data_IF_379166328316
#
_entry.id   IF_379166328316
#
_cell.length_a   1.000
_cell.length_b   1.000
_cell.length_c   1.000
_cell.angle_alpha   90.00
_cell.angle_beta   90.00
_cell.angle_gamma   90.00
#
_symmetry.space_group_name_H-M   'P 1'
#
loop_
_entity.id
_entity.type
_entity.pdbx_description
1 polymer ?
#
# COMPACT_ATOMS: atom_id res chain seq x y z
N UNK A 1 26.15 35.37 -11.32
CA UNK A 1 26.12 33.65 -12.00
C UNK A 1 25.36 33.09 -10.88
N UNK A 2 24.05 33.63 -10.33
CA UNK A 2 23.05 32.50 -9.68
C UNK A 2 22.20 31.71 -11.34
N UNK A 3 22.26 32.01 -12.21
CA UNK A 3 20.76 31.90 -12.89
C UNK A 3 21.04 30.52 -14.13
N UNK A 4 21.78 29.64 -13.96
CA UNK A 4 22.37 28.53 -14.57
C UNK A 4 21.97 27.27 -13.40
N UNK A 5 22.19 27.07 -12.19
CA UNK A 5 22.11 25.85 -11.54
C UNK A 5 19.97 25.63 -11.48
N UNK A 6 19.90 27.48 -11.35
CA UNK A 6 18.26 27.43 -11.13
C UNK A 6 17.60 27.19 -12.40
N UNK A 7 18.01 27.76 -13.61
CA UNK A 7 16.94 26.67 -14.85
C UNK A 7 17.41 25.52 -15.16
N UNK A 8 18.39 24.62 -14.52
CA UNK A 8 18.52 23.78 -14.67
C UNK A 8 17.59 22.32 -14.15
N UNK A 9 17.71 22.93 -12.80
CA UNK A 9 16.27 22.48 -11.79
C UNK A 9 14.91 22.34 -12.44
N UNK A 10 14.47 23.36 -13.02
CA UNK A 10 12.94 23.44 -13.73
C UNK A 10 13.20 23.18 -14.82
N UNK A 11 13.76 22.03 -15.50
CA UNK A 11 14.00 21.85 -17.32
C UNK A 11 14.08 20.22 -17.28
N UNK A 12 14.33 19.58 -16.39
CA UNK A 12 14.96 18.18 -16.37
C UNK A 12 14.10 17.54 -15.55
N UNK A 13 12.95 17.15 -15.64
CA UNK A 13 12.03 15.58 -15.68
C UNK A 13 13.05 14.81 -16.10
N UNK A 14 13.20 14.67 -14.42
CA UNK A 14 14.16 13.34 -14.64
C UNK A 14 13.19 12.26 -13.41
N UNK A 15 12.93 11.24 -13.77
CA UNK A 15 12.46 10.50 -12.45
C UNK A 15 13.30 9.89 -11.56
N UNK A 16 13.12 8.64 -10.50
CA UNK A 16 14.13 8.43 -10.17
C UNK A 16 14.63 7.13 -11.01
N UNK A 17 14.25 6.24 -11.68
CA UNK A 17 14.92 5.02 -12.54
C UNK A 17 14.53 5.36 -13.64
N UNK A 18 15.14 4.49 -14.25
CA UNK A 18 14.83 4.00 -15.52
C UNK A 18 14.62 2.40 -15.90
N UNK A 19 13.53 2.18 -15.57
CA UNK A 19 12.36 1.22 -15.72
C UNK A 19 11.51 1.05 -17.24
N UNK A 20 12.07 0.02 -18.07
CA UNK A 20 11.77 -0.02 -19.58
C UNK A 20 10.04 -0.88 -19.37
N UNK A 21 10.24 -1.82 -18.36
CA UNK A 21 8.65 -2.39 -18.06
C UNK A 21 7.29 -1.39 -17.86
N UNK A 22 8.11 -0.51 -17.07
CA UNK A 22 6.87 0.65 -16.40
C UNK A 22 6.91 1.45 -17.43
N UNK A 23 7.36 1.89 -17.91
CA UNK A 23 7.95 2.65 -18.96
C UNK A 23 6.80 2.26 -20.07
N UNK A 24 7.04 0.58 -20.81
CA UNK A 24 6.32 0.14 -21.70
C UNK A 24 4.38 -0.22 -21.18
N UNK A 25 4.34 -0.30 -20.03
CA UNK A 25 2.82 -0.34 -19.52
C UNK A 25 2.42 1.10 -19.21
N UNK A 26 3.08 2.53 -18.85
CA UNK A 26 2.64 4.19 -19.16
C UNK A 26 1.82 4.03 -20.85
N UNK A 27 3.16 3.50 -22.04
CA UNK A 27 2.51 3.64 -22.96
C UNK A 27 1.63 2.92 -23.66
N UNK A 28 1.11 1.60 -22.76
CA UNK A 28 -0.19 1.56 -23.36
C UNK A 28 -1.32 1.70 -22.70
N UNK A 29 -1.09 2.32 -21.60
CA UNK A 29 -2.40 2.61 -20.67
C UNK A 29 -2.53 4.22 -21.34
N UNK A 30 -1.59 5.06 -21.93
CA UNK A 30 -1.90 6.14 -23.03
C UNK A 30 -2.47 5.74 -24.15
N UNK A 31 -2.31 4.78 -24.99
CA UNK A 31 -2.90 4.22 -26.07
C UNK A 31 -3.69 3.73 -25.71
N UNK A 32 -4.41 2.95 -24.68
CA UNK A 32 -5.97 2.42 -24.59
C UNK A 32 -6.46 3.78 -23.89
N UNK A 33 -6.71 5.21 -23.19
CA UNK A 33 -7.18 6.19 -23.26
C UNK A 33 -7.05 6.90 -24.14
N UNK A 34 -5.93 6.91 -24.98
CA UNK A 34 -5.73 8.26 -25.04
C UNK A 34 -4.94 9.52 -25.12
N UNK A 35 -5.48 10.95 -25.61
CA UNK A 35 -4.63 11.86 -24.96
C UNK A 35 -5.16 12.63 -23.84
N UNK A 36 -6.34 12.00 -23.50
CA UNK A 36 -7.14 12.89 -22.31
C UNK A 36 -6.22 12.27 -20.90
N UNK A 37 -5.75 11.33 -20.88
CA UNK A 37 -4.85 10.52 -19.81
C UNK A 37 -3.73 11.21 -19.56
N UNK A 38 -3.31 12.32 -20.52
CA UNK A 38 -2.21 13.27 -20.21
C UNK A 38 -2.51 14.26 -19.39
N UNK A 39 -3.95 14.65 -19.48
CA UNK A 39 -4.28 16.13 -18.62
C UNK A 39 -4.88 15.50 -17.46
N UNK A 40 -5.39 13.91 -17.19
CA UNK A 40 -5.52 13.43 -16.16
C UNK A 40 -4.64 13.31 -14.85
N UNK A 41 -3.39 12.94 -15.70
CA UNK A 41 -1.85 12.96 -15.03
C UNK A 41 -1.45 14.09 -14.14
N UNK A 42 -2.05 15.33 -15.22
CA UNK A 42 -1.41 17.24 -15.03
C UNK A 42 -1.97 16.94 -13.52
N UNK A 43 -3.66 17.01 -13.67
CA UNK A 43 -4.31 17.28 -12.45
C UNK A 43 -4.27 16.43 -11.15
N UNK A 44 -3.53 14.84 -11.70
CA UNK A 44 -3.41 14.35 -10.33
C UNK A 44 -1.69 15.04 -9.31
N UNK A 45 -0.79 15.63 -10.52
CA UNK A 45 0.29 16.39 -10.32
C UNK A 45 0.03 17.58 -9.34
N UNK A 46 -1.60 18.55 -9.70
CA UNK A 46 -1.65 19.69 -9.29
C UNK A 46 -2.55 19.10 -8.18
N UNK A 47 -3.17 18.24 -7.67
CA UNK A 47 -3.99 17.39 -6.54
C UNK A 47 -2.78 17.29 -5.69
N UNK A 48 -1.52 16.47 -5.59
CA UNK A 48 -0.52 15.92 -5.04
C UNK A 48 0.63 17.06 -4.57
N UNK A 49 0.59 18.23 -5.24
CA UNK A 49 1.11 19.29 -4.54
C UNK A 49 0.58 20.02 -4.02
N UNK A 50 -1.08 20.43 -3.86
CA UNK A 50 -2.16 20.71 -3.25
C UNK A 50 -2.15 19.82 -1.42
N UNK A 51 -1.84 18.90 -1.79
CA UNK A 51 -2.31 17.53 -0.23
C UNK A 51 -0.93 17.24 0.41
N UNK A 52 -0.08 17.63 -0.36
CA UNK A 52 1.67 16.53 0.42
C UNK A 52 2.37 17.43 1.12
N UNK A 53 1.65 18.62 1.85
CA UNK A 53 1.85 19.66 3.25
C UNK A 53 0.58 19.29 3.93
N UNK A 54 1.47 19.69 5.15
CA UNK A 54 0.23 19.50 6.48
C UNK A 54 -1.17 20.77 6.17
N UNK A 55 -2.05 20.55 7.00
CA UNK A 55 -2.88 21.91 6.70
C UNK A 55 -2.32 22.69 8.15
N UNK A 56 -2.29 24.24 7.24
CA UNK A 56 -2.11 25.59 8.32
C UNK A 56 -2.08 25.44 9.68
N UNK A 57 -1.39 25.38 10.46
CA UNK A 57 -1.00 25.18 11.84
C UNK A 57 -1.04 24.35 12.18
N UNK A 58 -1.43 23.18 11.61
CA UNK A 58 -0.74 21.58 11.92
C UNK A 58 0.80 21.46 11.34
N UNK A 59 1.77 20.38 12.52
CA UNK A 59 2.22 19.53 12.25
C UNK A 59 2.30 17.88 11.74
N UNK A 60 0.92 17.81 11.34
CA UNK A 60 0.34 15.97 11.15
C UNK A 60 -0.07 16.45 9.53
N UNK A 61 1.17 16.05 9.36
CA UNK A 61 1.39 15.37 7.81
C UNK A 61 0.36 13.93 7.32
N UNK A 62 -0.18 14.79 6.22
CA UNK A 62 -0.82 13.93 5.23
C UNK A 62 -0.68 12.47 4.99
N UNK A 63 -2.27 11.88 4.66
CA UNK A 63 -1.44 10.37 4.53
C UNK A 63 -1.91 10.13 3.50
N UNK A 64 -1.13 9.28 2.49
CA UNK A 64 -0.56 8.51 1.93
C UNK A 64 -1.87 8.76 0.46
N UNK A 65 -2.46 8.20 1.43
CA UNK A 65 -4.44 8.01 0.59
C UNK A 65 -4.44 9.29 0.19
N UNK A 66 -4.02 10.37 0.97
CA UNK A 66 -5.03 12.16 0.56
C UNK A 66 -4.13 12.48 -0.53
N UNK A 67 -3.19 11.63 -0.88
CA UNK A 67 -1.95 12.81 -2.14
C UNK A 67 -2.77 11.94 -3.46
N UNK A 68 -3.72 10.89 -3.21
CA UNK A 68 -4.30 10.35 -4.38
C UNK A 68 -5.66 10.95 -4.59
N UNK A 69 -6.06 11.87 -5.94
CA UNK A 69 -7.15 12.54 -6.14
C UNK A 69 -8.57 11.39 -6.10
N UNK A 70 -9.16 12.32 -5.03
CA UNK A 70 -10.25 11.13 -4.80
C UNK A 70 -11.52 10.72 -6.38
N UNK A 71 -11.69 12.17 -7.01
CA UNK A 71 -11.95 11.26 -7.90
C UNK A 71 -11.78 11.12 -9.71
N UNK A 72 -10.11 10.47 -9.05
CA UNK A 72 -9.58 9.46 -10.27
C UNK A 72 -7.93 9.17 -9.87
N UNK A 73 -8.39 8.06 -8.86
CA UNK A 73 -7.70 7.07 -8.28
C UNK A 73 -6.68 6.47 -9.22
N UNK A 74 -7.10 6.20 -10.64
CA UNK A 74 -6.22 5.10 -11.60
C UNK A 74 -5.20 6.80 -12.01
N UNK A 75 -5.34 7.39 -12.25
CA UNK A 75 -4.54 8.80 -12.73
C UNK A 75 -3.62 9.22 -11.34
N UNK A 76 -4.04 9.34 -10.63
CA UNK A 76 -3.44 9.36 -9.17
C UNK A 76 -1.99 7.59 -9.02
N UNK A 77 -2.84 6.75 -9.21
CA UNK A 77 -1.70 5.17 -9.27
C UNK A 77 -0.54 5.48 -10.32
N UNK A 78 -1.52 6.01 -12.01
CA UNK A 78 -0.22 6.04 -12.90
C UNK A 78 0.93 7.08 -12.12
N UNK A 79 0.49 8.48 -11.70
CA UNK A 79 1.12 9.26 -11.26
C UNK A 79 2.72 8.88 -10.64
N UNK A 80 2.26 7.85 -10.27
CA UNK A 80 3.60 7.37 -9.10
C UNK A 80 4.52 6.57 -9.94
N UNK A 81 4.14 5.91 -11.50
CA UNK A 81 4.75 5.20 -12.51
C UNK A 81 5.29 6.12 -13.43
N UNK A 82 4.51 7.23 -13.54
CA UNK A 82 5.23 8.68 -13.83
C UNK A 82 6.56 9.15 -13.75
N UNK A 83 6.13 9.45 -12.09
CA UNK A 83 6.90 10.05 -11.23
C UNK A 83 8.66 9.03 -11.20
N UNK A 84 7.76 7.74 -10.96
CA UNK A 84 9.46 6.87 -11.25
C UNK A 84 10.01 7.10 -12.24
N UNK A 85 9.71 7.01 -13.14
CA UNK A 85 10.29 7.45 -15.01
C UNK A 85 10.50 8.59 -15.45
N UNK A 86 9.89 9.85 -14.76
CA UNK A 86 9.80 11.16 -15.74
C UNK A 86 9.81 11.96 -15.02
N UNK A 87 9.83 12.04 -13.54
CA UNK A 87 9.38 13.59 -13.00
C UNK A 87 9.15 12.95 -11.01
N UNK A 88 10.19 12.88 -10.37
CA UNK A 88 10.71 12.30 -9.30
C UNK A 88 9.68 13.19 -8.03
N UNK A 89 9.31 14.50 -8.65
CA UNK A 89 9.16 15.27 -7.82
C UNK A 89 7.57 14.56 -7.40
N UNK A 90 6.92 14.04 -7.75
CA UNK A 90 5.36 13.45 -7.45
C UNK A 90 5.37 12.18 -7.13
N UNK A 91 6.81 11.40 -6.72
CA UNK A 91 7.29 9.86 -6.11
C UNK A 91 7.00 10.51 -4.79
N UNK A 92 5.93 9.34 -4.25
CA UNK A 92 5.64 8.61 -2.85
C UNK A 92 6.04 7.37 -2.30
N UNK A 93 6.98 6.84 -1.99
CA UNK A 93 7.90 5.51 -1.77
C UNK A 93 6.31 4.33 -1.27
N UNK A 94 5.20 4.72 -0.42
CA UNK A 94 4.62 3.81 -0.04
C UNK A 94 3.33 3.87 -0.59
N UNK A 95 2.83 4.89 -1.53
CA UNK A 95 1.54 4.88 -3.08
C UNK A 95 2.70 3.85 -3.75
N UNK A 96 4.03 4.30 -4.18
CA UNK A 96 4.87 3.49 -5.33
C UNK A 96 5.22 2.10 -4.96
N UNK A 97 5.02 1.83 -3.65
CA UNK A 97 5.47 0.32 -3.44
C UNK A 97 4.12 -0.63 -3.84
N UNK A 98 2.79 -0.07 -3.64
CA UNK A 98 1.97 -0.67 -3.79
C UNK A 98 0.80 -0.53 -5.06
N UNK A 99 1.85 -0.32 -6.07
CA UNK A 99 1.62 0.46 -7.38
C UNK A 99 1.99 -0.41 -8.59
N UNK A 100 3.57 0.03 -8.36
CA UNK A 100 4.61 0.06 -9.61
C UNK A 100 5.21 -1.64 -9.68
N UNK A 101 4.99 -2.61 -8.71
CA UNK A 101 4.99 -4.25 -9.07
C UNK A 101 4.42 -4.76 -9.47
N UNK A 102 2.86 -4.05 -10.10
CA UNK A 102 2.10 -4.75 -10.89
C UNK A 102 2.17 -4.15 -12.46
N UNK A 103 2.21 -2.93 -12.21
CA UNK A 103 3.03 -1.88 -13.38
C UNK A 103 3.97 -3.00 -14.13
N UNK A 104 4.82 -2.89 -13.46
CA UNK A 104 6.12 -3.21 -14.07
C UNK A 104 5.71 -4.62 -14.52
N UNK A 105 5.35 -5.92 -13.48
CA UNK A 105 4.74 -7.32 -14.41
C UNK A 105 4.02 -6.86 -15.96
N UNK A 106 2.84 -6.56 -15.73
CA UNK A 106 2.03 -5.99 -16.46
C UNK A 106 2.67 -5.46 -17.90
N UNK A 107 3.98 -4.81 -17.66
CA UNK A 107 4.70 -3.97 -19.00
C UNK A 107 6.31 -5.51 -18.89
N UNK A 108 6.09 -5.86 -18.16
CA UNK A 108 7.22 -7.09 -19.06
C UNK A 108 6.82 -8.29 -20.00
N UNK A 109 5.07 -8.28 -19.02
CA UNK A 109 4.67 -9.31 -20.20
C UNK A 109 3.35 -9.30 -21.19
N UNK A 110 3.34 -7.72 -21.45
CA UNK A 110 2.54 -6.99 -22.21
C UNK A 110 3.24 -7.80 -23.97
N UNK A 111 3.85 -7.53 -24.34
CA UNK A 111 3.96 -8.13 -26.05
C UNK A 111 2.93 -9.53 -25.87
N UNK A 112 3.12 -10.32 -24.94
CA UNK A 112 1.96 -11.18 -25.24
C UNK A 112 0.42 -10.87 -24.57
N UNK A 113 0.52 -10.12 -23.52
CA UNK A 113 -0.86 -9.49 -23.16
C UNK A 113 -1.58 -8.53 -23.42
N UNK A 114 -0.74 -7.80 -24.43
CA UNK A 114 -1.73 -6.69 -25.46
C UNK A 114 -2.82 -7.68 -26.57
N UNK A 115 -2.02 -8.75 -26.65
CA UNK A 115 -2.73 -9.59 -27.78
C UNK A 115 -4.01 -10.68 -26.94
N UNK A 116 -4.44 -10.40 -25.64
CA UNK A 116 -5.38 -11.14 -25.12
C UNK A 116 -6.59 -10.83 -25.44
N UNK A 117 -7.68 -11.26 -25.80
CA UNK A 117 -9.16 -10.96 -25.98
C UNK A 117 -9.91 -10.40 -24.78
N UNK A 118 -9.96 -9.14 -24.88
CA UNK A 118 -10.88 -8.46 -24.08
C UNK A 118 -9.65 -7.81 -22.64
N UNK A 119 -8.28 -7.80 -22.94
CA UNK A 119 -6.99 -6.99 -22.28
C UNK A 119 -7.37 -5.44 -22.20
N UNK A 120 -7.68 -4.56 -23.30
CA UNK A 120 -8.01 -3.31 -23.84
C UNK A 120 -8.96 -2.98 -23.38
N UNK A 121 -9.85 -3.85 -22.93
CA UNK A 121 -11.16 -3.20 -22.15
C UNK A 121 -11.29 -3.14 -20.96
N UNK A 122 -11.01 -4.23 -20.12
CA UNK A 122 -10.22 -4.54 -18.84
C UNK A 122 -9.23 -3.39 -18.64
N UNK A 123 -8.26 -2.96 -19.12
CA UNK A 123 -7.78 -1.51 -19.05
C UNK A 123 -8.46 -0.08 -19.46
N UNK A 124 -9.24 0.09 -20.23
CA UNK A 124 -10.05 1.03 -19.84
C UNK A 124 -11.16 1.23 -18.79
N UNK A 125 -11.69 0.13 -18.56
CA UNK A 125 -11.79 -0.16 -17.00
C UNK A 125 -11.61 0.41 -15.50
N UNK A 126 -9.87 0.22 -15.55
CA UNK A 126 -8.87 0.75 -14.62
C UNK A 126 -8.80 1.70 -15.14
N UNK A 127 -8.45 2.51 -15.96
CA UNK A 127 -8.41 3.71 -16.40
C UNK A 127 -9.90 4.50 -16.52
N UNK A 128 -10.63 4.35 -15.88
CA UNK A 128 -12.04 4.81 -15.89
C UNK A 128 -11.69 5.62 -14.66
N UNK A 129 -11.67 7.28 -14.67
CA UNK A 129 -11.99 8.22 -13.35
C UNK A 129 -12.71 8.01 -12.43
N UNK A 130 -14.02 7.48 -12.81
CA UNK A 130 -14.72 7.01 -11.49
C UNK A 130 -14.44 5.58 -10.94
N UNK A 131 -13.50 4.75 -11.71
CA UNK A 131 -12.59 3.75 -10.76
C UNK A 131 -12.54 4.20 -9.61
N UNK A 132 -13.15 4.05 -8.16
CA UNK A 132 -13.30 4.15 -7.14
C UNK A 132 -12.00 2.67 -6.62
N UNK A 133 -12.08 1.55 -7.13
CA UNK A 133 -11.50 0.62 -6.65
C UNK A 133 -10.49 -0.11 -7.88
N UNK A 134 -9.67 0.77 -8.24
CA UNK A 134 -8.53 0.72 -9.44
C UNK A 134 -7.63 -0.56 -9.06
N UNK A 135 -7.49 -1.29 -7.66
CA UNK A 135 -6.93 -1.98 -7.18
C UNK A 135 -7.22 -3.49 -8.29
N UNK A 136 -8.73 -3.62 -8.05
CA UNK A 136 -8.98 -4.85 -9.03
C UNK A 136 -8.67 -4.92 -10.43
N UNK A 137 -8.52 -3.77 -11.13
CA UNK A 137 -8.14 -3.97 -12.36
C UNK A 137 -6.47 -4.20 -12.58
N UNK A 138 -5.82 -3.61 -11.57
CA UNK A 138 -4.37 -4.12 -11.72
C UNK A 138 -4.32 -5.56 -11.62
N UNK A 139 -4.77 -6.05 -10.49
CA UNK A 139 -4.79 -7.58 -10.04
C UNK A 139 -5.03 -7.94 -11.08
N UNK A 140 -6.36 -8.41 -11.90
CA UNK A 140 -6.54 -9.20 -13.24
C UNK A 140 -5.58 -9.02 -14.05
N UNK A 141 -5.28 -7.61 -13.88
CA UNK A 141 -4.28 -7.69 -15.33
C UNK A 141 -2.71 -8.27 -14.99
N UNK A 142 -2.34 -7.87 -13.76
CA UNK A 142 -1.64 -8.79 -13.53
C UNK A 142 -1.08 -10.16 -12.95
N UNK A 143 -2.86 -10.65 -12.80
CA UNK A 143 -2.99 -12.63 -12.83
C UNK A 143 -2.89 -12.74 -14.27
N UNK A 144 -3.37 -12.23 -15.02
CA UNK A 144 -3.34 -12.52 -16.56
C UNK A 144 -2.08 -13.08 -17.32
N UNK A 145 -0.99 -11.91 -16.43
CA UNK A 145 0.40 -11.36 -17.14
C UNK A 145 0.86 -13.08 -16.63
N UNK A 146 0.77 -13.20 -15.63
CA UNK A 146 1.16 -14.20 -14.23
C UNK A 146 0.60 -15.66 -15.15
N UNK A 147 -0.78 -16.02 -15.41
CA UNK A 147 -1.01 -16.92 -16.64
C UNK A 147 -0.38 -17.13 -18.09
N UNK A 148 -0.29 -16.12 -18.69
CA UNK A 148 0.65 -16.20 -19.67
C UNK A 148 2.29 -16.23 -19.56
N UNK A 149 2.89 -15.86 -18.35
CA UNK A 149 4.30 -16.57 -18.43
C UNK A 149 4.47 -18.04 -18.58
N UNK A 150 3.29 -18.77 -18.05
CA UNK A 150 3.33 -20.50 -17.79
C UNK A 150 2.48 -20.41 -18.91
N UNK A 151 2.58 -19.89 -19.72
CA UNK A 151 1.97 -20.67 -21.00
C UNK A 151 0.18 -21.04 -21.44
N UNK A 152 -0.43 -20.20 -20.01
CA UNK A 152 -1.71 -20.61 -20.42
C UNK A 152 -2.33 -19.89 -21.54
N UNK A 153 -3.43 -20.26 -22.71
CA UNK A 153 -3.86 -19.02 -23.67
C UNK A 153 -5.38 -18.55 -22.36
N UNK A 154 -5.32 -17.46 -22.83
CA UNK A 154 -7.03 -17.01 -21.52
C UNK A 154 -7.45 -15.54 -22.74
N UNK A 155 -9.02 -15.37 -22.08
CA UNK A 155 -9.45 -13.98 -22.63
C UNK A 155 -10.05 -13.42 -21.50
N UNK A 156 -10.16 -12.75 -21.16
CA UNK A 156 -11.24 -11.33 -19.73
C UNK A 156 -12.26 -11.51 -20.06
N UNK A 157 -13.15 -11.95 -19.59
CA UNK A 157 -14.95 -11.96 -19.28
C UNK A 157 -15.30 -10.89 -19.34
N UNK A 158 -15.98 -9.98 -19.99
CA UNK A 158 -16.85 -8.91 -20.27
C UNK A 158 -17.72 -8.70 -19.45
N UNK A 159 -17.37 -7.19 -18.31
CA UNK A 159 -18.35 -7.03 -17.18
C UNK A 159 -20.02 -7.20 -17.81
N UNK A 160 -20.73 -7.40 -17.37
CA UNK A 160 -22.06 -7.45 -17.43
C UNK A 160 -23.04 -7.73 -16.21
N UNK A 161 -24.31 -7.00 -16.40
CA UNK A 161 -25.40 -7.13 -15.27
C UNK A 161 -25.53 -8.11 -14.26
N UNK A 162 -25.14 -9.57 -15.06
CA UNK A 162 -24.51 -10.79 -14.20
C UNK A 162 -22.94 -10.74 -13.47
N UNK A 163 -23.07 -11.72 -11.83
CA UNK A 163 -21.88 -11.63 -11.32
C UNK A 163 -21.15 -12.70 -12.25
N UNK A 164 -20.26 -12.53 -12.95
CA UNK A 164 -18.91 -13.14 -13.95
C UNK A 164 -17.73 -13.54 -13.04
N UNK A 165 -17.31 -14.17 -13.35
CA UNK A 165 -15.39 -14.03 -12.78
C UNK A 165 -15.06 -13.46 -13.97
N UNK A 166 -13.93 -12.98 -13.42
CA UNK A 166 -12.89 -12.02 -14.37
C UNK A 166 -11.71 -12.77 -15.43
N UNK A 167 -11.04 -13.57 -15.52
CA UNK A 167 -10.85 -14.62 -16.78
C UNK A 167 -11.09 -16.00 -16.57
N UNK A 168 -10.93 -16.45 -18.08
CA UNK A 168 -11.05 -17.97 -18.61
C UNK A 168 -10.16 -18.17 -19.32
N UNK A 169 -9.45 -19.55 -18.82
CA UNK A 169 -8.62 -20.16 -19.17
C UNK A 169 -8.97 -20.96 -20.78
N UNK A 170 -8.57 -21.05 -21.22
CA UNK A 170 -8.59 -21.60 -22.61
C UNK A 170 -7.95 -22.81 -22.92
N UNK A 171 -8.15 -24.04 -22.65
CA UNK A 171 -7.62 -25.42 -23.07
C UNK A 171 -8.80 -26.40 -23.60
N UNK A 172 -7.74 -27.34 -24.27
CA UNK A 172 -8.67 -28.22 -25.19
C UNK A 172 -9.31 -29.29 -24.00
N UNK A 173 -8.91 -29.20 -22.88
CA UNK A 173 -9.41 -30.27 -21.54
C UNK A 173 -10.32 -30.06 -20.79
N UNK A 174 -10.90 -28.43 -21.54
CA UNK A 174 -11.66 -28.09 -20.33
C UNK A 174 -11.52 -26.39 -19.77
N UNK A 175 -12.12 -25.69 -19.95
CA UNK A 175 -12.09 -23.76 -19.37
C UNK A 175 -11.78 -23.85 -17.94
N UNK A 176 -10.91 -23.18 -17.19
CA UNK A 176 -11.01 -22.78 -15.76
C UNK A 176 -11.68 -21.39 -15.64
N UNK A 177 -12.16 -20.88 -15.09
CA UNK A 177 -12.73 -19.64 -14.43
C UNK A 177 -12.19 -19.04 -13.56
N UNK A 178 -11.41 -17.72 -13.36
CA UNK A 178 -10.72 -17.27 -12.27
C UNK A 178 -11.20 -15.76 -12.09
N UNK A 179 -11.66 -15.90 -10.64
CA UNK A 179 -11.96 -15.04 -10.25
C UNK A 179 -10.83 -13.98 -9.26
N UNK A 180 -10.63 -12.69 -9.30
CA UNK A 180 -9.85 -11.87 -9.01
C UNK A 180 -9.98 -10.90 -7.63
N UNK A 181 -10.09 -10.89 -6.27
CA UNK A 181 -10.35 -10.60 -5.15
C UNK A 181 -8.91 -9.74 -4.63
N UNK A 182 -8.98 -8.51 -4.26
CA UNK A 182 -8.16 -7.46 -3.68
C UNK A 182 -8.94 -7.16 -2.38
N UNK A 183 -8.83 -7.65 -1.49
CA UNK A 183 -9.28 -7.24 0.31
C UNK A 183 -8.87 -6.18 0.44
N UNK A 184 -9.75 -5.07 0.89
CA UNK A 184 -9.92 -3.29 1.02
C UNK A 184 -10.28 -3.73 2.37
N UNK A 185 -9.34 -2.33 3.24
CA UNK A 185 -9.95 -1.97 4.50
C UNK A 185 -11.41 -2.06 4.35
N UNK A 186 -11.57 -2.61 5.56
CA UNK A 186 -13.48 -2.48 5.76
C UNK A 186 -13.99 -1.46 6.31
N UNK A 187 -14.83 -0.73 6.21
CA UNK A 187 -15.34 0.20 7.12
C UNK A 187 -15.16 0.18 8.08
N UNK A 188 -14.86 -0.70 9.10
CA UNK A 188 -14.19 -0.74 10.85
C UNK A 188 -12.59 -0.41 10.81
N UNK A 189 -11.49 -1.25 9.54
CA UNK A 189 -10.45 -0.71 9.71
C UNK A 189 -10.29 0.59 8.91
N UNK A 190 -10.98 1.28 7.99
CA UNK A 190 -11.13 3.06 8.43
C UNK A 190 -11.13 3.62 9.15
N UNK A 191 -12.46 3.14 10.33
CA UNK A 191 -12.51 3.80 11.36
C UNK A 191 -11.53 3.79 12.36
N UNK A 192 -10.72 2.86 12.52
CA UNK A 192 -10.02 2.69 13.27
C UNK A 192 -8.97 3.44 12.84
N UNK A 193 -8.66 3.49 11.89
CA UNK A 193 -7.41 4.60 11.24
C UNK A 193 -7.90 6.13 11.19
N UNK A 194 -9.04 6.74 11.02
CA UNK A 194 -9.04 7.89 11.61
C UNK A 194 -9.36 8.47 12.71
N UNK A 195 -9.94 7.37 13.71
CA UNK A 195 -9.66 7.35 15.19
C UNK A 195 -8.47 7.43 15.87
N UNK A 196 -7.49 6.65 15.22
CA UNK A 196 -5.91 6.89 15.43
C UNK A 196 -4.90 8.22 15.09
N UNK A 197 -5.43 8.48 13.66
CA UNK A 197 -5.44 10.13 13.39
C UNK A 197 -5.50 11.18 13.87
N UNK A 198 -7.25 10.61 14.50
CA UNK A 198 -7.76 12.06 15.44
C UNK A 198 -6.98 11.79 16.75
N UNK A 199 -6.56 10.82 17.75
CA UNK A 199 -6.01 10.72 18.85
C UNK A 199 -4.61 11.27 18.60
N UNK A 200 -3.60 11.47 17.92
CA UNK A 200 -2.45 11.20 17.42
C UNK A 200 -2.64 13.13 16.74
N UNK A 201 -3.31 13.33 16.34
CA UNK A 201 -3.66 15.24 15.74
C UNK A 201 -3.40 15.75 17.63
N UNK A 202 -3.56 15.58 18.55
CA UNK A 202 -3.92 16.09 20.01
C UNK A 202 -2.50 15.84 20.36
N UNK A 203 -1.93 14.81 19.70
CA UNK A 203 -0.09 14.55 20.45
C UNK A 203 0.75 15.47 20.30
N UNK A 204 0.42 16.16 18.47
CA UNK A 204 1.37 16.74 17.65
C UNK A 204 0.91 17.97 17.97
N UNK A 205 -0.27 18.61 18.60
CA UNK A 205 -0.44 20.07 19.13
C UNK A 205 0.64 20.14 20.73
N UNK A 206 0.29 18.86 21.55
CA UNK A 206 1.43 19.02 22.47
C UNK A 206 2.68 19.09 22.37
N UNK A 207 3.35 18.08 21.09
CA UNK A 207 4.62 17.90 20.85
C UNK A 207 4.77 19.60 20.55
N UNK A 208 4.00 20.27 19.31
CA UNK A 208 4.57 21.14 19.32
C UNK A 208 4.46 22.70 19.87
N UNK A 209 3.90 22.41 20.96
CA UNK A 209 3.97 23.44 22.04
C UNK A 209 4.85 23.26 23.07
N UNK A 210 5.37 22.17 22.41
CA UNK A 210 6.71 21.96 23.69
C UNK A 210 8.13 21.88 23.07
N UNK A 211 8.22 21.68 21.37
CA UNK A 211 9.30 21.75 20.54
C UNK A 211 10.09 20.36 21.25
N UNK A 212 9.29 19.29 21.46
CA UNK A 212 9.63 18.27 21.56
C UNK A 212 9.73 17.24 20.62
N UNK A 213 10.85 16.24 20.72
CA UNK A 213 11.10 14.80 20.01
C UNK A 213 10.84 13.51 20.11
N UNK A 214 9.83 12.91 19.85
CA UNK A 214 9.04 11.68 20.52
C UNK A 214 8.71 10.69 19.21
N UNK A 215 8.55 9.66 19.72
CA UNK A 215 8.63 8.37 19.00
C UNK A 215 7.83 7.48 20.25
N UNK A 216 5.98 7.37 19.14
CA UNK A 216 5.12 6.51 20.04
C UNK A 216 5.21 5.10 19.56
N UNK A 217 5.24 4.24 20.07
CA UNK A 217 4.92 3.22 19.51
C UNK A 217 3.70 2.15 20.13
N UNK A 218 2.41 2.17 19.59
CA UNK A 218 1.47 1.86 20.35
C UNK A 218 0.80 0.41 19.87
N UNK A 219 -0.08 -0.78 21.29
CA UNK A 219 -0.38 -1.88 20.16
C UNK A 219 -1.95 -1.64 20.84
N UNK A 220 -3.41 -1.34 20.12
CA UNK A 220 -4.23 -1.30 20.92
C UNK A 220 -5.08 -2.58 21.26
N UNK A 221 -5.18 -2.68 22.48
CA UNK A 221 -6.02 -4.13 22.96
C UNK A 221 -7.71 -4.36 23.32
N UNK A 222 -8.17 -2.87 23.32
CA UNK A 222 -9.50 -2.49 23.21
C UNK A 222 -10.40 -2.16 22.07
N UNK A 223 -11.25 -2.34 21.74
CA UNK A 223 -11.95 -1.53 20.11
C UNK A 223 -11.69 0.07 20.07
N UNK A 224 -11.17 0.60 18.97
CA UNK A 224 -10.91 1.92 18.94
C UNK A 224 -11.70 2.98 19.27
N UNK A 225 -13.02 2.05 19.23
CA UNK A 225 -14.31 3.16 19.48
C UNK A 225 -14.26 3.33 20.87
N UNK A 226 -14.14 2.41 21.49
CA UNK A 226 -14.15 2.27 23.36
C UNK A 226 -13.09 2.96 23.86
N UNK A 227 -11.93 4.00 22.76
CA UNK A 227 -10.76 4.53 23.23
C UNK A 227 -11.10 6.02 23.38
N UNK A 228 -11.03 6.68 24.37
CA UNK A 228 -11.19 7.81 24.64
C UNK A 228 -10.34 8.92 23.69
N UNK A 229 -11.10 9.73 23.34
CA UNK A 229 -9.88 10.89 22.26
C UNK A 229 -8.69 11.54 22.79
N UNK A 230 -9.02 11.84 23.86
CA UNK A 230 -7.18 12.24 24.58
C UNK A 230 -6.72 11.15 24.87
N UNK A 231 -6.97 9.83 25.09
CA UNK A 231 -6.10 8.57 25.38
C UNK A 231 -4.52 8.84 25.38
N UNK A 232 -4.20 9.18 23.75
CA UNK A 232 -2.51 9.02 23.60
C UNK A 232 -2.24 10.43 23.99
N UNK A 233 -2.49 11.66 24.21
CA UNK A 233 -2.15 13.02 25.10
C UNK A 233 -2.06 12.91 26.32
N UNK A 234 -2.99 11.93 26.55
CA UNK A 234 -2.75 12.10 28.65
C UNK A 234 -1.33 11.84 28.86
N UNK A 235 -1.05 10.22 27.77
CA UNK A 235 0.65 9.31 28.20
C UNK A 235 1.20 10.68 27.66
N UNK A 236 1.36 11.21 26.52
CA UNK A 236 2.34 12.01 25.99
C UNK A 236 2.59 13.08 27.52
N UNK A 237 1.49 14.07 27.68
CA UNK A 237 1.96 14.41 29.18
C UNK A 237 2.76 14.07 30.56
N UNK A 238 2.38 12.15 30.56
CA UNK A 238 2.99 11.78 31.41
C UNK A 238 4.37 11.59 31.23
N UNK A 239 4.78 11.64 29.84
CA UNK A 239 6.23 11.40 29.51
C UNK A 239 6.90 12.68 28.86
N UNK A 240 6.39 13.99 28.79
CA UNK A 240 6.49 14.63 28.21
C UNK A 240 7.78 15.42 30.53
N UNK A 241 6.89 14.70 31.13
CA UNK A 241 7.65 15.15 32.42
C UNK A 241 8.84 14.60 32.76
N UNK A 242 9.12 13.35 31.64
CA UNK A 242 10.54 12.21 32.14
C UNK A 242 11.66 13.08 31.59
N UNK A 243 12.65 12.69 31.93
CA UNK A 243 13.94 13.17 31.26
C UNK A 243 15.11 12.30 31.43
N UNK A 244 15.48 11.09 30.54
CA UNK A 244 15.48 11.59 28.65
C UNK A 244 13.57 10.84 28.92
N UNK A 245 13.38 11.24 27.58
CA UNK A 245 11.63 9.98 28.22
C UNK A 245 11.71 9.05 27.48
N UNK A 246 11.33 8.36 28.80
CA UNK A 246 10.85 6.77 28.36
C UNK A 246 9.83 6.55 29.08
N UNK A 247 8.88 6.30 28.69
CA UNK A 247 7.47 6.41 29.59
C UNK A 247 6.57 4.56 28.64
N UNK A 248 6.83 4.08 29.10
CA UNK A 248 5.99 2.16 29.15
C UNK A 248 4.29 2.70 30.04
N UNK A 249 3.42 2.02 29.08
CA UNK A 249 2.67 1.59 29.45
C UNK A 249 1.82 0.50 29.31
N UNK A 250 1.06 -0.64 29.89
CA UNK A 250 -0.12 -1.18 29.89
C UNK A 250 -1.03 -1.14 30.47
N UNK A 251 -2.84 -1.43 29.93
CA UNK A 251 -3.55 -1.16 30.54
C UNK A 251 -4.69 -1.70 29.67
N UNK A 252 -5.97 -1.84 30.01
CA UNK A 252 -7.04 -2.72 29.22
C UNK A 252 -7.29 -1.69 28.13
N UNK A 253 -6.63 -1.00 27.71
CA UNK A 253 -7.28 0.00 25.83
C UNK A 253 -5.75 -0.19 25.25
N UNK A 254 -4.45 -0.07 25.82
CA UNK A 254 -3.53 -0.62 25.38
C UNK A 254 -2.11 -0.60 25.81
N UNK A 255 -1.49 -1.47 25.06
CA UNK A 255 0.06 -1.55 25.48
C UNK A 255 1.54 -0.17 24.79
N UNK A 256 1.72 0.85 25.22
CA UNK A 256 2.44 1.58 24.38
C UNK A 256 3.62 1.79 24.86
N UNK A 257 5.09 2.68 24.51
CA UNK A 257 5.95 2.99 25.00
C UNK A 257 6.46 4.55 24.02
N UNK A 258 6.53 5.45 24.98
CA UNK A 258 7.13 6.87 24.00
C UNK A 258 8.53 7.22 24.53
N UNK A 259 9.30 7.02 23.60
CA UNK A 259 10.68 7.17 23.39
C UNK A 259 11.36 9.01 22.97
N UNK A 260 12.53 9.00 23.34
CA UNK A 260 12.85 10.10 23.18
C UNK A 260 13.74 10.04 22.11
N UNK A 261 12.90 10.40 20.77
CA UNK A 261 13.63 10.28 19.26
C UNK A 261 14.82 10.67 19.32
N UNK A 262 15.96 10.73 18.38
CA UNK A 262 17.17 10.90 17.64
C UNK A 262 17.28 12.40 17.19
N UNK A 263 17.13 13.47 17.59
CA UNK A 263 16.89 14.57 16.90
C UNK A 263 18.26 14.88 16.02
N UNK A 264 19.30 14.53 17.10
CA UNK A 264 21.15 14.16 16.48
C UNK A 264 21.22 14.29 15.10
N UNK A 265 20.66 12.87 15.06
CA UNK A 265 20.94 11.83 13.65
C UNK A 265 19.79 12.88 12.68
N UNK A 266 19.22 13.25 12.75
CA UNK A 266 18.18 14.72 12.02
C UNK A 266 19.26 15.99 11.79
N UNK A 267 19.74 16.85 13.41
CA UNK A 267 20.71 17.69 12.48
C UNK A 267 21.90 17.57 12.05
N UNK A 268 22.33 16.42 12.26
CA UNK A 268 23.42 16.26 11.09
C UNK A 268 23.30 15.49 10.21
N UNK A 269 22.03 15.38 9.61
CA UNK A 269 21.58 14.74 7.82
C UNK A 269 21.52 16.05 7.65
N UNK A 270 21.09 16.85 7.98
CA UNK A 270 20.58 18.12 7.45
C UNK A 270 21.47 19.25 7.76
N UNK A 271 22.47 19.23 7.81
CA UNK A 271 23.94 20.00 8.30
C UNK A 271 23.96 21.02 7.21
N UNK A 272 24.18 20.12 6.04
CA UNK A 272 24.68 20.50 4.86
C UNK A 272 23.45 20.13 3.51
N UNK A 273 22.35 19.99 4.23
CA UNK A 273 21.40 19.90 3.05
C UNK A 273 19.71 19.53 3.70
N UNK A 274 18.78 19.38 3.05
CA UNK A 274 17.34 19.09 3.65
C UNK A 274 17.05 17.70 3.64
N UNK A 275 15.77 17.35 4.06
CA UNK A 275 15.45 16.19 4.69
C UNK A 275 13.86 16.02 4.33
N UNK A 276 13.41 15.08 3.21
CA UNK A 276 12.15 14.82 2.99
C UNK A 276 11.05 14.25 4.15
N UNK A 277 9.82 14.65 4.40
CA UNK A 277 9.66 14.27 5.19
C UNK A 277 9.14 12.87 4.87
N UNK A 278 9.72 11.61 5.54
CA UNK A 278 9.12 10.58 4.86
C UNK A 278 9.79 9.12 5.73
N UNK A 279 10.36 8.24 5.22
CA UNK A 279 10.95 7.21 5.66
C UNK A 279 12.31 7.74 6.52
N UNK A 280 13.34 8.03 5.18
CA UNK A 280 14.64 8.41 5.98
C UNK A 280 14.29 9.27 7.19
N UNK A 281 13.46 10.09 7.65
CA UNK A 281 13.20 10.92 8.38
C UNK A 281 12.91 9.86 10.05
N UNK A 282 12.15 8.70 9.25
CA UNK A 282 11.63 7.92 10.26
C UNK A 282 12.57 6.94 10.72
N UNK A 283 13.38 6.22 9.67
CA UNK A 283 15.03 5.77 9.91
C UNK A 283 15.74 6.35 11.04
N UNK A 284 16.35 7.50 10.82
CA UNK A 284 17.16 8.63 11.58
C UNK A 284 16.59 9.17 12.83
N UNK A 285 15.57 9.07 13.11
CA UNK A 285 15.30 9.51 14.24
C UNK A 285 14.59 7.95 14.71
N UNK A 286 14.26 6.89 15.06
CA UNK A 286 14.14 6.01 15.51
C UNK A 286 14.90 4.73 15.72
N UNK A 287 16.10 5.01 14.82
CA UNK A 287 16.94 4.01 14.67
C UNK A 287 16.75 2.81 14.02
N UNK A 288 15.54 2.69 13.56
CA UNK A 288 14.88 1.01 13.35
C UNK A 288 14.27 1.59 11.55
N UNK A 289 14.24 -0.29 11.43
CA UNK A 289 13.87 0.54 10.03
C UNK A 289 12.18 0.64 9.97
N UNK A 290 11.76 1.38 8.66
CA UNK A 290 10.52 1.91 8.80
C UNK A 290 9.51 1.30 8.77
N UNK A 291 7.91 0.89 9.52
CA UNK A 291 7.77 0.08 8.81
C UNK A 291 6.51 0.84 7.94
N UNK A 292 6.36 0.00 6.75
CA UNK A 292 5.36 0.42 5.54
C UNK A 292 4.37 0.41 5.61
N UNK A 293 3.35 0.38 6.42
CA UNK A 293 2.05 0.77 7.40
C UNK A 293 1.76 0.87 8.31
N UNK A 294 0.84 2.11 8.99
CA UNK A 294 -0.02 2.36 10.13
C UNK A 294 1.30 2.98 10.59
N UNK A 295 2.02 4.13 10.04
CA UNK A 295 2.78 5.10 10.61
C UNK A 295 2.31 6.80 10.36
N UNK A 296 2.38 7.13 11.61
CA UNK A 296 1.68 8.63 11.02
C UNK A 296 2.99 9.54 11.47
N UNK A 297 3.21 11.10 11.21
CA UNK A 297 4.13 11.87 10.90
C UNK A 297 3.44 13.18 11.24
N UNK A 298 4.37 13.68 12.59
CA UNK A 298 3.76 15.03 13.11
C UNK A 298 5.29 15.55 12.71
N UNK A 299 5.65 16.49 11.55
CA UNK A 299 6.92 17.27 11.80
C UNK A 299 6.84 18.55 11.63
N UNK A 300 7.35 19.39 12.38
CA UNK A 300 7.27 20.90 12.02
C UNK A 300 8.67 21.50 12.19
N UNK A 301 9.11 22.45 11.29
CA UNK A 301 10.36 23.16 11.00
C UNK A 301 10.30 23.96 9.65
N UNK A 302 11.73 24.40 9.53
CA UNK A 302 12.00 25.24 8.30
C UNK A 302 11.75 24.74 7.43
N UNK A 303 10.74 24.93 6.07
CA UNK A 303 10.94 24.12 4.81
C UNK A 303 11.98 24.49 4.52
N UNK A 304 12.13 23.67 3.18
CA UNK A 304 12.99 24.28 1.86
C UNK A 304 12.39 25.50 0.84
N UNK A 305 13.38 26.04 0.12
CA UNK A 305 12.65 27.17 -0.31
C UNK A 305 12.42 26.69 -1.69
N UNK A 306 12.97 26.02 -2.20
CA UNK A 306 12.72 24.83 -3.67
C UNK A 306 11.37 23.98 -3.52
N UNK A 307 11.23 23.71 -2.37
CA UNK A 307 10.41 22.00 -2.06
C UNK A 307 10.18 22.27 -0.30
N UNK A 308 8.94 22.63 -0.38
CA UNK A 308 8.33 22.64 1.01
C UNK A 308 7.98 21.58 1.94
N UNK A 309 8.35 20.45 0.82
CA UNK A 309 8.03 18.89 1.62
C UNK A 309 9.51 18.28 2.19
N UNK A 310 10.58 19.07 1.98
CA UNK A 310 12.22 18.92 2.42
C UNK A 310 12.10 19.90 3.47
N UNK A 311 12.45 19.92 4.32
CA UNK A 311 13.36 20.27 5.91
C UNK A 311 14.39 20.94 6.37
N UNK A 312 14.69 22.12 5.85
CA UNK A 312 16.48 22.38 6.03
C UNK A 312 16.60 21.90 8.29
N UNK A 313 15.50 22.16 8.78
CA UNK A 313 15.68 22.46 10.57
C UNK A 313 14.52 21.72 10.97
N UNK A 314 14.34 20.83 12.12
CA UNK A 314 13.28 20.27 12.87
C UNK A 314 13.06 21.52 13.86
N UNK A 315 11.84 21.43 14.70
CA UNK A 315 11.54 22.33 15.74
C UNK A 315 10.55 21.63 16.84
N UNK A 316 10.08 20.30 16.03
CA UNK A 316 9.01 19.44 16.93
C UNK A 316 8.94 18.05 15.61
N UNK A 317 8.82 17.21 16.38
CA UNK A 317 8.38 15.24 15.59
C UNK A 317 7.68 14.82 16.94
N UNK A 318 7.05 14.57 16.31
CA UNK A 318 6.03 13.11 17.23
C UNK A 318 5.61 12.46 15.66
N UNK A 319 6.46 11.30 16.12
CA UNK A 319 6.17 9.63 15.14
C UNK A 319 5.55 8.65 15.83
N UNK A 320 4.23 7.96 15.18
CA UNK A 320 3.52 7.33 15.91
C UNK A 320 3.95 6.23 14.97
N UNK A 321 3.74 4.62 15.76
CA UNK A 321 3.63 3.27 15.09
C UNK A 321 2.63 3.25 15.87
N UNK A 322 1.76 2.22 15.08
CA UNK A 322 0.82 1.77 15.52
C UNK A 322 -0.15 0.29 15.41
N UNK A 323 -0.79 -0.33 15.73
CA UNK A 323 -1.12 -1.65 15.51
C UNK A 323 -3.11 -1.84 16.09
N UNK A 324 -3.26 -3.22 15.92
CA UNK A 324 -4.77 -2.91 16.94
C UNK A 324 -4.52 -5.34 16.95
N UNK A 325 -4.55 -5.15 18.23
CA UNK A 325 -4.96 -6.63 18.79
C UNK A 325 -5.80 -7.25 19.27
N UNK A 326 -6.85 -5.76 19.42
CA UNK A 326 -8.77 -6.19 20.13
C UNK A 326 -8.99 -7.47 18.88
N UNK A 327 -9.79 -8.39 19.64
CA UNK A 327 -10.25 -9.53 19.43
C UNK A 327 -11.75 -8.87 18.28
N UNK A 328 -12.23 -8.05 18.52
CA UNK A 328 -13.22 -7.30 17.84
C UNK A 328 -13.19 -6.70 16.55
N UNK A 329 -11.68 -6.66 16.26
CA UNK A 329 -11.15 -6.03 15.03
C UNK A 329 -10.30 -7.08 13.99
N UNK A 330 -9.93 -8.30 14.86
CA UNK A 330 -9.52 -9.71 14.35
C UNK A 330 -11.08 -10.32 14.01
N UNK A 331 -12.17 -10.51 14.62
CA UNK A 331 -13.24 -10.87 13.79
C UNK A 331 -13.87 -9.71 13.18
N UNK A 332 -14.06 -8.13 13.27
CA UNK A 332 -14.26 -7.97 12.37
C UNK A 332 -14.24 -7.95 10.70
N UNK A 333 -12.42 -7.90 10.49
CA UNK A 333 -11.41 -8.64 9.29
C UNK A 333 -12.04 -10.00 8.46
N UNK A 334 -12.15 -10.68 9.66
CA UNK A 334 -12.41 -12.40 9.54
C UNK A 334 -14.27 -12.38 8.81
N UNK A 335 -15.06 -11.54 9.11
CA UNK A 335 -16.08 -11.96 8.70
C UNK A 335 -16.34 -10.97 7.16
N UNK A 336 -15.29 -10.13 6.74
CA UNK A 336 -14.87 -9.18 5.52
C UNK A 336 -14.28 -10.13 4.62
N UNK A 337 -13.16 -11.16 5.22
CA UNK A 337 -12.83 -12.35 4.11
C UNK A 337 -14.29 -13.33 3.97
N UNK A 338 -15.00 -13.42 4.77
CA UNK A 338 -15.90 -14.70 4.45
C UNK A 338 -17.09 -13.83 3.35
N UNK A 339 -17.25 -12.57 3.52
CA UNK A 339 -18.06 -11.99 2.62
C UNK A 339 -17.32 -12.39 1.23
N UNK A 340 -16.28 -12.16 1.23
CA UNK A 340 -15.73 -11.81 0.22
C UNK A 340 -15.40 -13.68 -0.48
N UNK A 341 -15.09 -14.67 -0.08
CA UNK A 341 -15.62 -15.86 -0.56
C UNK A 341 -17.23 -16.51 -0.84
N UNK A 342 -17.78 -15.62 -0.08
CA UNK A 342 -19.43 -15.83 -0.84
C UNK A 342 -19.90 -14.99 -1.91
N UNK A 343 -18.75 -14.08 -1.90
CA UNK A 343 -19.11 -13.15 -3.58
C UNK A 343 -18.30 -14.15 -4.74
N UNK A 344 -17.29 -14.76 -4.39
CA UNK A 344 -15.99 -15.75 -4.79
C UNK A 344 -17.30 -16.79 -5.65
N UNK A 345 -17.88 -17.35 -4.50
CA UNK A 345 -18.74 -18.42 -4.56
C UNK A 345 -19.63 -18.35 -5.90
N UNK A 346 -20.50 -17.17 -6.09
CA UNK A 346 -21.60 -16.73 -6.85
C UNK A 346 -21.20 -16.22 -7.98
N UNK A 347 -19.86 -15.50 -8.64
CA UNK A 347 -19.53 -15.37 -9.48
C UNK A 347 -18.88 -16.51 -10.04
N UNK A 348 -18.79 -17.64 -9.67
CA UNK A 348 -17.80 -19.14 -10.22
C UNK A 348 -19.40 -20.06 -10.40
N UNK A 349 -20.62 -19.80 -9.56
CA UNK A 349 -21.72 -20.56 -10.10
C UNK A 349 -21.79 -20.89 -11.08
N UNK A 350 -21.95 -22.56 -11.57
CA UNK A 350 -22.30 -23.29 -13.02
C UNK A 350 -20.81 -23.43 -13.37
N UNK A 351 -19.74 -22.28 -12.88
CA UNK A 351 -18.49 -22.98 -14.10
C UNK A 351 -18.17 -24.18 -13.71
N UNK A 352 -17.58 -25.02 -14.99
CA UNK A 352 -16.94 -26.29 -14.24
C UNK A 352 -15.94 -26.84 -13.75
N UNK A 353 -14.81 -25.46 -13.71
CA UNK A 353 -13.91 -25.26 -12.80
C UNK A 353 -13.69 -24.09 -12.53
N UNK A 354 -13.50 -23.53 -11.19
CA UNK A 354 -13.32 -22.30 -10.75
C UNK A 354 -11.95 -22.09 -10.01
N UNK A 355 -11.07 -20.90 -10.04
CA UNK A 355 -10.16 -20.96 -9.35
C UNK A 355 -10.32 -19.08 -8.85
N UNK A 356 -9.82 -19.00 -7.43
CA UNK A 356 -9.88 -17.90 -7.21
C UNK A 356 -8.45 -17.47 -6.77
N UNK A 357 -7.91 -15.82 -7.09
CA UNK A 357 -6.79 -15.37 -6.45
C UNK A 357 -7.14 -14.48 -5.51
N UNK A 358 -6.97 -14.14 -4.15
CA UNK A 358 -7.12 -13.39 -2.94
C UNK A 358 -6.02 -12.73 -2.54
N UNK A 359 -6.46 -11.48 -2.92
CA UNK A 359 -4.61 -10.05 -2.68
C UNK A 359 -5.12 -9.81 -1.06
N UNK A 360 -4.17 -10.05 0.02
CA UNK A 360 -4.51 -9.36 1.27
C UNK A 360 -3.03 -8.36 1.56
N UNK A 361 -3.74 -7.33 1.63
CA UNK A 361 -2.18 -6.69 2.81
C UNK A 361 -1.63 -7.19 3.61
N UNK A 362 -0.33 -7.78 3.93
CA UNK A 362 0.38 -7.55 5.30
C UNK A 362 0.25 -7.19 6.30
N UNK A 363 0.14 -7.35 7.76
CA UNK A 363 0.22 -6.45 9.10
C UNK A 363 1.59 -6.14 8.93
N UNK A 364 2.42 -5.27 9.90
CA UNK A 364 3.24 -4.82 10.41
C UNK A 364 3.81 -5.78 11.25
N UNK A 365 3.16 -6.14 12.45
CA UNK A 365 3.56 -7.05 13.36
C UNK A 365 3.02 -8.58 12.93
N UNK A 366 4.78 -9.32 13.14
CA UNK A 366 4.54 -11.03 12.81
C UNK A 366 3.96 -11.55 13.61
N UNK A 367 3.15 -11.76 14.92
CA UNK A 367 2.23 -12.10 15.01
C UNK A 367 0.68 -11.72 14.72
N UNK A 368 0.55 -10.19 14.72
CA UNK A 368 -0.35 -9.93 14.13
C UNK A 368 -1.13 -10.53 12.28
N UNK A 369 0.06 -10.34 11.93
CA UNK A 369 0.50 -11.04 10.38
C UNK A 369 0.18 -12.48 10.34
N UNK A 370 0.33 -13.32 11.40
CA UNK A 370 0.24 -14.65 11.17
C UNK A 370 -1.36 -15.18 12.19
N UNK A 371 -1.47 -14.62 12.97
CA UNK A 371 -3.01 -14.31 13.37
C UNK A 371 -4.03 -14.11 11.83
N UNK A 372 -3.72 -13.45 11.70
CA UNK A 372 -4.41 -12.94 9.91
C UNK A 372 -4.42 -13.66 8.86
N UNK A 373 -3.31 -14.51 9.02
CA UNK A 373 -3.31 -15.24 7.89
C UNK A 373 -3.94 -16.98 8.15
N UNK A 374 -3.71 -16.95 9.38
CA UNK A 374 -4.33 -18.40 10.36
C UNK A 374 -5.77 -18.27 9.70
N UNK A 375 -6.60 -16.65 10.38
CA UNK A 375 -8.14 -16.79 10.13
C UNK A 375 -8.46 -16.73 8.93
N UNK A 376 -7.62 -16.08 7.71
CA UNK A 376 -7.67 -16.66 6.50
C UNK A 376 -8.02 -17.92 6.07
N UNK A 377 -7.06 -18.49 6.33
CA UNK A 377 -6.83 -19.59 6.29
C UNK A 377 -7.83 -20.59 6.92
N UNK A 378 -8.48 -20.61 8.06
CA UNK A 378 -9.91 -21.43 8.59
C UNK A 378 -10.92 -20.72 7.76
N UNK A 379 -11.09 -19.03 7.46
CA UNK A 379 -12.56 -19.20 6.89
C UNK A 379 -12.39 -19.83 5.17
N UNK A 380 -11.43 -19.94 4.81
CA UNK A 380 -11.51 -20.41 3.08
C UNK A 380 -11.14 -21.94 3.87
N UNK A 381 -10.98 -22.97 4.43
CA UNK A 381 -11.11 -24.22 4.93
C UNK A 381 -11.96 -24.94 5.06
N UNK A 382 -13.00 -23.74 6.15
CA UNK A 382 -13.98 -24.03 6.60
C UNK A 382 -15.22 -23.52 5.72
N UNK A 383 -14.84 -23.21 4.57
CA UNK A 383 -16.32 -22.24 3.47
C UNK A 383 -16.61 -23.17 2.70
N UNK A 384 -18.04 -23.59 3.03
CA UNK A 384 -18.81 -24.75 2.08
C UNK A 384 -19.11 -23.27 0.70
N UNK A 385 -18.64 -24.04 -0.51
CA UNK A 385 -18.41 -23.63 -1.45
C UNK A 385 -19.63 -24.16 -2.05
N UNK A 386 -21.04 -23.77 -2.70
CA UNK A 386 -21.40 -24.18 -3.68
C UNK A 386 -21.28 -24.08 -5.51
N UNK A 387 -20.40 -23.21 -5.70
CA UNK A 387 -19.89 -23.52 -7.02
C UNK A 387 -18.49 -24.78 -6.75
N UNK A 388 -18.50 -24.82 -8.20
CA UNK A 388 -16.72 -26.02 -8.40
C UNK A 388 -15.56 -25.35 -7.85
N UNK A 389 -14.98 -24.79 -7.17
CA UNK A 389 -14.10 -24.43 -6.84
C UNK A 389 -12.93 -25.46 -6.44
N UNK A 390 -12.00 -25.30 -7.33
CA UNK A 390 -10.80 -26.15 -7.53
C UNK A 390 -9.86 -25.62 -6.47
N UNK A 391 -9.38 -24.64 -6.72
CA UNK A 391 -8.45 -23.97 -6.06
C UNK A 391 -8.25 -22.65 -5.26
N UNK A 392 -7.79 -21.70 -4.18
CA UNK A 392 -7.78 -20.48 -4.21
C UNK A 392 -6.58 -20.40 -3.58
N UNK A 393 -5.60 -19.09 -4.41
CA UNK A 393 -4.60 -18.71 -4.01
C UNK A 393 -4.56 -17.38 -2.96
N UNK A 394 -4.07 -17.78 -1.59
CA UNK A 394 -4.06 -16.27 -1.20
C UNK A 394 -2.48 -16.01 -1.20
N UNK A 395 -2.75 -14.35 -1.74
CA UNK A 395 -1.30 -13.42 -1.54
C UNK A 395 -1.45 -12.48 -0.55
N UNK A 396 -0.24 -13.04 0.38
CA UNK A 396 -0.16 -11.70 1.24
C UNK A 396 0.92 -10.85 0.96
N UNK A 397 1.04 -9.37 0.38
CA UNK A 397 1.67 -8.57 0.26
C UNK A 397 2.14 -7.60 1.24
N UNK A 398 3.11 -7.83 1.70
CA UNK A 398 4.30 -6.66 2.26
C UNK A 398 5.04 -5.68 1.30
N UNK A 399 4.46 -4.39 1.60
CA UNK A 399 5.16 -3.49 1.08
C UNK A 399 6.45 -2.79 1.83
N UNK A 400 7.38 -2.54 1.22
CA UNK A 400 8.89 -1.83 2.30
C UNK A 400 8.90 -0.71 1.54
N UNK A 401 9.22 0.47 2.26
CA UNK A 401 9.65 1.34 1.92
C UNK A 401 11.45 1.73 2.63
N UNK A 402 12.33 1.57 1.20
CA UNK A 402 13.99 1.40 1.51
C UNK A 402 14.53 2.60 0.99
N UNK A 403 15.15 3.29 1.33
CA UNK A 403 16.04 4.47 0.85
C UNK A 403 16.85 4.44 -0.44
N UNK A 404 17.69 2.82 -0.57
CA UNK A 404 18.20 2.63 -1.51
C UNK A 404 17.20 1.74 -2.96
N UNK A 405 15.85 1.77 -2.75
CA UNK A 405 15.12 1.33 -3.31
C UNK A 405 14.12 1.87 -3.86
N UNK A 406 13.11 2.50 -5.03
CA UNK A 406 12.40 3.33 -5.31
C UNK A 406 11.33 2.62 -5.09
N UNK A 407 11.19 1.31 -4.76
CA UNK A 407 10.17 0.25 -4.36
C UNK A 407 10.24 -1.12 -3.99
N UNK A 408 9.79 -1.56 -2.91
CA UNK A 408 9.99 -3.32 -2.67
C UNK A 408 8.43 -4.02 -2.32
N UNK A 409 8.29 -5.49 -2.72
CA UNK A 409 7.49 -5.41 -2.29
C UNK A 409 7.76 -7.28 -2.02
N UNK A 410 7.51 -7.84 -1.10
CA UNK A 410 7.49 -9.15 -0.32
C UNK A 410 6.12 -9.85 -0.68
N UNK A 411 6.09 -10.86 -1.31
CA UNK A 411 4.67 -12.19 -1.51
C UNK A 411 5.03 -13.18 -0.69
N UNK A 412 4.22 -13.37 0.05
CA UNK A 412 3.55 -14.83 0.66
C UNK A 412 2.47 -15.71 0.19
N UNK A 413 2.78 -16.50 -0.82
CA UNK A 413 1.43 -16.91 -0.96
C UNK A 413 0.61 -18.26 -0.48
N UNK A 414 -0.32 -18.44 0.15
CA UNK A 414 -0.92 -20.10 0.20
C UNK A 414 -1.73 -20.35 -0.79
N UNK A 415 -1.77 -21.54 -1.09
CA UNK A 415 -2.33 -22.59 -1.76
C UNK A 415 -3.19 -23.12 -0.89
N UNK A 416 -4.56 -23.13 -1.41
CA UNK A 416 -5.91 -23.81 -0.45
C UNK A 416 -6.82 -24.97 -2.46
N UNK A 417 -6.33 -25.76 -2.58
CA UNK A 417 -6.59 -26.89 -3.46
C UNK A 417 -7.27 -28.26 -3.12
N UNK A 418 -8.45 -28.30 -3.91
CA UNK A 418 -8.98 -29.56 -4.24
C UNK A 418 -8.90 -30.49 -5.72
N UNK A 419 -7.81 -30.04 -6.41
CA UNK A 419 -7.21 -29.80 -7.79
C UNK A 419 -6.13 -30.91 -7.19
N UNK A 420 -6.04 -32.27 -8.57
CA UNK A 420 -4.76 -33.36 -7.99
C UNK A 420 -3.81 -32.45 -8.13
N UNK A 421 -3.70 -31.44 -9.32
CA UNK A 421 -2.22 -30.77 -9.82
C UNK A 421 -2.91 -29.25 -9.86
N UNK A 422 -1.64 -28.16 -8.97
CA UNK A 422 -1.96 -26.76 -9.37
C UNK A 422 -2.25 -26.19 -10.27
N UNK A 423 -2.73 -24.89 -10.58
CA UNK A 423 -3.00 -24.77 -12.23
C UNK A 423 -2.23 -23.11 -12.20
N UNK A 424 -1.16 -22.90 -11.26
CA UNK A 424 0.02 -22.32 -11.11
C UNK A 424 1.33 -23.35 -10.46
N UNK A 425 2.27 -23.73 -11.40
CA UNK A 425 3.50 -24.39 -11.03
C UNK A 425 4.27 -23.38 -9.77
N UNK A 426 3.94 -22.17 -9.29
CA UNK A 426 4.45 -21.48 -8.45
C UNK A 426 2.97 -20.25 -8.25
N UNK A 427 2.28 -20.44 -7.14
CA UNK A 427 1.31 -19.94 -6.46
C UNK A 427 1.85 -18.08 -6.50
N UNK A 428 2.87 -17.85 -6.26
CA UNK A 428 3.26 -16.44 -6.28
C UNK A 428 2.83 -15.51 -7.98
N UNK A 429 2.39 -14.15 -7.67
CA UNK A 429 2.10 -13.33 -8.60
C UNK A 429 3.69 -12.53 -9.64
N UNK A 430 4.65 -12.85 -8.52
CA UNK A 430 5.62 -12.19 -8.99
C UNK A 430 6.89 -13.07 -8.33
N UNK A 431 7.35 -13.51 -9.83
CA UNK A 431 7.86 -14.46 -10.20
C UNK A 431 9.51 -14.14 -10.29
N UNK A 432 9.80 -12.67 -10.23
CA UNK A 432 11.49 -12.23 -10.49
C UNK A 432 11.67 -11.48 -9.41
N UNK A 433 11.06 -12.00 -7.91
CA UNK A 433 11.73 -12.14 -6.73
C UNK A 433 12.90 -12.67 -6.56
N UNK A 434 13.56 -11.88 -5.14
CA UNK A 434 14.30 -13.09 -4.76
C UNK A 434 14.20 -13.80 -3.98
N UNK A 435 14.09 -14.65 -3.35
CA UNK A 435 13.41 -16.10 -2.60
C UNK A 435 14.39 -15.76 -1.28
N UNK A 436 13.52 -15.41 -0.28
CA UNK A 436 13.68 -15.43 0.65
C UNK A 436 14.21 -16.24 2.11
N UNK A 437 13.03 -17.03 1.90
CA UNK A 437 13.15 -18.73 2.53
C UNK A 437 11.85 -19.25 2.70
N UNK A 438 11.47 -20.13 3.55
CA UNK A 438 9.85 -20.68 3.52
C UNK A 438 9.18 -19.75 4.75
N UNK A 439 9.95 -19.43 5.22
CA UNK A 439 8.45 -18.40 6.32
C UNK A 439 7.86 -17.41 5.90
N UNK A 440 7.02 -17.19 6.24
CA UNK A 440 6.41 -16.18 5.34
C UNK A 440 7.07 -14.34 5.57
N UNK A 441 7.24 -13.43 4.63
CA UNK A 441 7.41 -12.39 3.93
C UNK A 441 8.02 -11.64 5.33
N UNK A 442 6.53 -11.19 6.26
CA UNK A 442 7.11 -10.69 7.28
C UNK A 442 7.72 -11.28 8.92
N UNK A 443 8.27 -12.47 8.29
CA UNK A 443 9.26 -13.14 9.42
C UNK A 443 11.00 -12.63 9.19
N UNK A 444 10.78 -12.30 7.73
CA UNK A 444 12.30 -11.79 7.65
C UNK A 444 12.70 -10.08 7.95
N UNK A 445 13.75 -9.93 7.91
CA UNK A 445 14.34 -8.47 8.07
C UNK A 445 13.88 -7.99 6.57
N UNK A 446 13.22 -6.48 7.00
CA UNK A 446 13.14 -5.64 5.73
C UNK A 446 14.58 -5.13 5.48
N UNK A 447 14.38 -4.93 3.97
CA UNK A 447 15.45 -5.38 3.13
C UNK A 447 15.83 -3.05 3.20
N UNK A 448 16.93 -3.47 3.33
CA UNK A 448 18.07 -1.86 3.41
C UNK A 448 17.89 -0.97 2.45
#
# INVERSE_FOLDING_TARGET
MLNQKQENFLTMQIGLENDSDVERTLAWMHHVAGPDLVRRIEAAKEHFSSACLPTAGSMLWPDPMDLLPPGDLPAGMLLQAHALIRDRRFFDARLASRTIPFLKLIGGTLPQLHRVEGAEARAREFLNPRNDHPEGGLLELTTAARYLLEGYRLRFIPESDRRTPDIELLSDRGNAKIECKRLRPGQYELSETTKVRGMFALVCDLVAARNSFVHLDVTFLAPLDSVPASYLMEHMECALGENPIDYAWEDSFARGRIVQGDHQALSEDTADSSLLVGPKLFRLFTQTVVPSQRVLMGVRGTSHDLDPRYLDRFEAVALCSWDTESPESIEARARHVRSKLAEIDRQLEGCALGAAHIVADAERDANAADLRRKRIQEQITGFRFDSNIGAITTHYLLTHTAETKAWTMDETADYASRMPLPLLGDPRLFMKGEELGTEPAWRYPAPN
#
